data_IF_202403292947
#
_entry.id   IF_202403292947
#
_cell.length_a   1.000
_cell.length_b   1.000
_cell.length_c   1.000
_cell.angle_alpha   90.00
_cell.angle_beta   90.00
_cell.angle_gamma   90.00
#
_symmetry.space_group_name_H-M   'P 1'
#
loop_
_entity.id
_entity.type
_entity.pdbx_description
1 polymer ?
#
# COMPACT_ATOMS: atom_id res chain seq x y z
N UNK A 1 8.25 3.65 -18.66
CA UNK A 1 6.91 2.19 -18.59
C UNK A 1 7.91 0.85 -19.53
N UNK A 2 9.37 0.68 -19.30
CA UNK A 2 9.76 -0.16 -19.66
C UNK A 2 9.58 -1.31 -18.70
N UNK A 3 9.18 -2.65 -19.12
CA UNK A 3 8.82 -3.98 -18.51
C UNK A 3 7.28 -4.06 -17.93
N UNK A 4 6.40 -3.03 -17.69
CA UNK A 4 5.29 -3.46 -17.33
C UNK A 4 4.36 -4.22 -18.68
N UNK A 5 3.48 -5.11 -17.86
CA UNK A 5 2.54 -5.98 -18.60
C UNK A 5 0.98 -5.82 -18.60
N UNK A 6 0.30 -5.57 -19.02
CA UNK A 6 -1.17 -5.74 -18.96
C UNK A 6 -1.49 -7.28 -18.63
N UNK A 7 -2.45 -7.76 -17.63
CA UNK A 7 -2.91 -8.52 -16.99
C UNK A 7 -4.24 -8.58 -16.80
N UNK A 8 -4.68 -9.85 -17.76
CA UNK A 8 -5.97 -9.86 -18.37
C UNK A 8 -7.32 -10.05 -17.86
N UNK A 9 -6.89 -10.99 -16.00
CA UNK A 9 -7.67 -11.39 -14.94
C UNK A 9 -7.05 -11.78 -14.25
N UNK A 10 -8.28 -11.76 -13.12
CA UNK A 10 -7.48 -11.92 -11.87
C UNK A 10 -7.04 -13.08 -11.16
N UNK A 11 -7.49 -13.93 -12.08
CA UNK A 11 -7.12 -15.49 -12.27
C UNK A 11 -5.11 -15.66 -12.18
N UNK A 12 -5.12 -14.92 -13.46
CA UNK A 12 -3.53 -14.88 -13.91
C UNK A 12 -2.94 -13.84 -12.79
N UNK A 13 -3.50 -12.55 -12.51
CA UNK A 13 -3.00 -11.77 -11.06
C UNK A 13 -2.36 -12.77 -10.00
N UNK A 14 -3.91 -13.42 -9.66
CA UNK A 14 -2.78 -14.03 -8.25
C UNK A 14 -2.22 -15.19 -8.39
N UNK A 15 -2.10 -16.01 -9.55
CA UNK A 15 -1.50 -16.93 -9.82
C UNK A 15 -0.13 -16.53 -10.36
N UNK A 16 0.16 -15.28 -10.44
CA UNK A 16 1.57 -14.63 -10.69
C UNK A 16 2.18 -13.68 -9.48
N UNK A 17 1.35 -13.18 -8.91
CA UNK A 17 1.67 -13.10 -7.50
C UNK A 17 2.28 -14.37 -6.79
N UNK A 18 1.71 -15.59 -6.18
CA UNK A 18 1.95 -16.40 -5.93
C UNK A 18 3.70 -16.74 -6.33
N UNK A 19 3.23 -17.55 -7.71
CA UNK A 19 4.09 -17.86 -8.36
C UNK A 19 5.65 -17.44 -8.29
N UNK A 20 5.87 -15.50 -8.45
CA UNK A 20 6.87 -15.16 -8.10
C UNK A 20 7.28 -14.83 -7.36
N UNK A 21 6.38 -14.79 -5.78
CA UNK A 21 6.88 -14.46 -4.65
C UNK A 21 7.25 -16.26 -4.39
N UNK A 22 6.93 -17.56 -4.51
CA UNK A 22 7.52 -18.44 -4.17
C UNK A 22 8.63 -19.17 -4.42
N UNK A 23 8.74 -18.92 -6.00
CA UNK A 23 10.20 -18.76 -6.50
C UNK A 23 11.10 -17.96 -6.21
N UNK A 24 11.31 -16.49 -5.51
CA UNK A 24 12.05 -16.04 -5.10
C UNK A 24 12.81 -16.37 -3.74
N UNK A 25 12.44 -17.41 -2.85
CA UNK A 25 12.97 -18.50 -2.43
C UNK A 25 13.14 -17.45 -0.44
N UNK A 26 12.31 -16.48 -1.02
CA UNK A 26 12.47 -15.43 0.51
C UNK A 26 11.35 -16.41 1.60
N UNK A 27 11.60 -15.71 2.54
CA UNK A 27 11.22 -16.79 3.94
C UNK A 27 10.38 -15.65 4.14
N UNK A 28 9.54 -14.71 3.84
CA UNK A 28 8.57 -13.49 4.38
C UNK A 28 8.21 -12.62 2.63
N UNK A 29 6.94 -13.03 2.65
CA UNK A 29 6.16 -11.49 2.09
C UNK A 29 5.46 -10.81 2.46
N UNK A 30 6.28 -9.23 1.96
CA UNK A 30 5.46 -8.18 2.89
C UNK A 30 4.53 -8.00 1.76
N UNK A 31 3.16 -7.38 1.83
CA UNK A 31 2.18 -6.88 0.77
C UNK A 31 1.53 -6.10 1.67
N UNK A 32 1.79 -4.83 0.66
CA UNK A 32 1.40 -3.38 0.75
C UNK A 32 0.17 -3.38 0.48
N UNK A 33 -1.09 -3.49 0.69
CA UNK A 33 -2.39 -3.19 0.21
C UNK A 33 -3.28 -2.43 1.09
N UNK A 34 -4.39 -1.68 0.89
CA UNK A 34 -5.35 -1.04 1.34
C UNK A 34 -4.70 0.43 1.27
N UNK A 35 -4.45 1.03 0.17
CA UNK A 35 -3.95 2.16 0.45
C UNK A 35 -5.32 3.13 0.60
N UNK A 36 -5.52 3.94 1.14
CA UNK A 36 -6.47 4.94 1.32
C UNK A 36 -6.17 6.38 1.28
N UNK A 37 -7.32 7.33 0.87
CA UNK A 37 -7.20 8.65 1.11
C UNK A 37 -7.77 9.00 2.72
N UNK A 38 -6.93 9.67 2.97
CA UNK A 38 -7.26 10.56 4.71
C UNK A 38 -8.36 11.27 4.84
N UNK A 39 -9.63 11.12 5.03
CA UNK A 39 -10.77 12.16 4.96
C UNK A 39 -10.68 12.79 6.50
N UNK A 40 -11.73 13.83 6.12
CA UNK A 40 -11.89 14.84 7.39
C UNK A 40 -13.38 15.00 7.36
N UNK A 41 -14.10 15.07 8.61
CA UNK A 41 -15.72 15.50 8.86
C UNK A 41 -15.55 15.87 10.12
N UNK A 42 -16.53 16.63 10.38
CA UNK A 42 -17.01 17.19 11.92
C UNK A 42 -16.37 16.31 13.07
N UNK A 43 -16.81 14.91 13.17
CA UNK A 43 -16.35 13.95 13.95
C UNK A 43 -14.84 13.58 14.14
N UNK A 44 -13.53 13.76 12.97
CA UNK A 44 -12.78 13.59 12.83
C UNK A 44 -12.18 13.01 11.75
N UNK A 45 -10.99 12.52 11.73
CA UNK A 45 -10.83 12.27 10.66
C UNK A 45 -10.73 10.24 10.60
N UNK A 46 -10.63 9.82 9.01
CA UNK A 46 -11.89 8.30 9.25
C UNK A 46 -10.91 8.30 7.51
N UNK A 47 -10.41 6.84 7.78
CA UNK A 47 -10.16 5.78 6.73
C UNK A 47 -11.07 6.32 5.13
N UNK A 48 -10.91 6.66 4.39
CA UNK A 48 -11.85 7.12 3.46
C UNK A 48 -11.63 5.91 2.38
N UNK A 49 -11.89 4.41 2.36
CA UNK A 49 -11.79 3.52 1.67
C UNK A 49 -12.20 3.62 0.39
N UNK A 50 -13.43 3.77 0.49
CA UNK A 50 -14.48 3.68 -1.19
C UNK A 50 -13.95 5.58 -1.94
N UNK A 51 -12.93 6.22 -1.43
CA UNK A 51 -12.75 6.94 -2.25
C UNK A 51 -11.90 7.20 -3.69
N UNK A 52 -11.23 5.96 -3.59
CA UNK A 52 -10.53 5.54 -5.09
C UNK A 52 -11.43 4.66 -5.31
N UNK A 53 -12.87 4.75 -5.70
CA UNK A 53 -13.75 3.32 -5.85
C UNK A 53 -13.05 1.91 -5.24
N UNK A 54 -13.50 1.11 -5.91
CA UNK A 54 -12.87 -0.28 -5.64
C UNK A 54 -11.38 -0.53 -5.23
N UNK A 55 -10.37 0.40 -5.59
CA UNK A 55 -9.09 -0.02 -5.43
C UNK A 55 -8.48 -0.57 -4.22
N UNK A 56 -9.04 0.34 -2.82
CA UNK A 56 -8.81 0.09 -1.38
C UNK A 56 -8.97 -1.21 -1.36
N UNK A 57 -10.51 -1.80 -1.33
CA UNK A 57 -11.33 -2.95 -1.03
C UNK A 57 -10.78 -3.86 -1.52
N UNK A 58 -10.23 -3.70 -2.73
CA UNK A 58 -10.10 -4.83 -4.10
C UNK A 58 -8.49 -5.25 -3.56
N UNK A 59 -7.45 -4.50 -3.28
CA UNK A 59 -6.15 -4.60 -3.30
C UNK A 59 -6.21 -5.61 -1.79
N UNK A 60 -6.86 -4.80 -0.60
CA UNK A 60 -6.66 -6.05 0.60
C UNK A 60 -7.38 -7.27 0.15
N UNK A 61 -8.67 -7.64 -0.64
CA UNK A 61 -9.06 -8.66 -0.92
C UNK A 61 -8.22 -9.53 -1.56
N UNK A 62 -7.26 -8.97 -2.45
CA UNK A 62 -6.70 -10.07 -3.42
C UNK A 62 -5.38 -10.23 -2.54
N UNK A 63 -4.77 -9.34 -1.96
CA UNK A 63 -3.74 -9.10 -0.98
C UNK A 63 -3.64 -10.38 0.24
N UNK A 64 -5.20 -10.46 0.70
CA UNK A 64 -5.10 -11.60 1.90
C UNK A 64 -5.45 -13.04 0.98
N UNK A 65 -6.03 -13.12 -0.44
CA UNK A 65 -5.99 -14.55 -0.74
C UNK A 65 -4.91 -15.07 -1.01
N UNK A 66 -4.23 -13.83 -1.39
CA UNK A 66 -2.28 -14.33 -2.30
C UNK A 66 -1.44 -14.63 -0.72
N UNK A 67 -2.21 -13.86 0.10
CA UNK A 67 -1.11 -14.12 1.90
C UNK A 67 -1.55 -15.16 2.51
N UNK A 68 -2.99 -15.96 2.33
CA UNK A 68 -3.29 -16.81 2.73
C UNK A 68 -2.57 -18.46 1.60
N UNK A 69 -2.83 -18.31 0.47
CA UNK A 69 -2.30 -19.41 -0.30
C UNK A 69 -0.71 -19.31 0.19
N UNK A 70 0.17 -18.32 0.52
CA UNK A 70 1.48 -18.38 0.34
C UNK A 70 2.11 -18.63 1.95
N UNK A 71 0.97 -18.92 2.61
CA UNK A 71 0.95 -19.49 4.25
C UNK A 71 0.83 -20.95 4.14
N UNK A 72 0.08 -21.62 3.14
CA UNK A 72 -0.35 -22.76 3.33
C UNK A 72 0.70 -23.17 2.63
N UNK A 73 1.97 -22.90 1.68
CA UNK A 73 2.97 -22.98 1.48
C UNK A 73 4.46 -22.87 2.53
N UNK A 74 4.30 -22.36 3.89
CA UNK A 74 4.54 -22.12 4.81
C UNK A 74 5.99 -20.64 4.75
N UNK A 75 5.06 -19.78 3.78
CA UNK A 75 5.96 -18.40 3.86
C UNK A 75 4.95 -17.63 4.67
N UNK A 76 6.02 -17.13 5.42
CA UNK A 76 5.37 -16.17 6.60
C UNK A 76 4.63 -14.49 5.94
N UNK A 77 3.97 -13.89 6.20
CA UNK A 77 3.47 -13.08 5.24
C UNK A 77 2.69 -11.98 6.56
N UNK A 78 2.99 -10.67 5.95
CA UNK A 78 3.00 -9.51 6.59
C UNK A 78 2.39 -8.50 5.68
N UNK A 79 1.66 -7.18 6.80
CA UNK A 79 0.96 -6.27 5.80
C UNK A 79 1.15 -5.03 5.25
N UNK A 80 1.19 -4.16 4.60
CA UNK A 80 1.34 -2.69 5.40
C UNK A 80 0.47 -1.93 4.80
N UNK A 81 -0.19 -1.17 5.67
CA UNK A 81 -1.51 -0.83 5.24
C UNK A 81 -1.45 0.89 5.13
N UNK A 82 -1.46 1.63 3.99
CA UNK A 82 -0.98 3.10 3.70
C UNK A 82 -2.17 4.05 3.74
N UNK A 83 -2.15 5.45 4.80
CA UNK A 83 -2.62 6.30 4.43
C UNK A 83 -2.15 7.79 3.51
N UNK A 84 -2.79 7.90 2.28
CA UNK A 84 -2.13 9.01 1.99
C UNK A 84 -2.76 10.08 2.71
N UNK A 85 -2.27 10.81 3.81
CA UNK A 85 -2.46 11.91 4.56
C UNK A 85 -2.21 13.21 4.19
N UNK A 86 -1.82 13.29 2.73
CA UNK A 86 -1.05 14.40 2.12
C UNK A 86 -1.85 15.10 1.19
N UNK A 87 -2.33 14.46 -0.04
CA UNK A 87 -3.23 14.86 -0.90
C UNK A 87 -4.26 15.20 -1.22
N UNK A 88 -5.04 14.39 -0.24
CA UNK A 88 -6.43 14.81 0.25
C UNK A 88 -6.72 16.27 1.22
N UNK A 89 -5.65 16.49 1.84
CA UNK A 89 -5.35 17.72 3.13
C UNK A 89 -6.70 18.52 1.99
N UNK A 90 -6.50 19.23 1.03
CA UNK A 90 -7.36 20.22 0.54
C UNK A 90 -8.43 19.83 -0.63
N UNK A 91 -8.80 19.05 -0.65
CA UNK A 91 -9.73 18.83 -1.57
C UNK A 91 -11.43 18.13 -1.05
N UNK A 92 -11.86 18.87 -1.83
CA UNK A 92 -13.69 18.81 -0.98
C UNK A 92 -13.81 19.47 0.08
N UNK A 93 -14.62 18.28 0.96
CA UNK A 93 -15.19 18.93 2.30
C UNK A 93 -13.54 19.24 3.16
N UNK A 94 -12.61 18.36 2.76
CA UNK A 94 -11.12 18.42 3.33
C UNK A 94 -10.78 19.89 3.85
N UNK A 95 -11.38 20.69 2.41
CA UNK A 95 -10.82 22.20 2.62
C UNK A 95 -11.62 22.83 2.98
N UNK A 96 -12.75 22.70 3.98
CA UNK A 96 -13.86 23.37 4.36
C UNK A 96 -12.56 23.89 6.22
N UNK A 97 -12.03 22.85 6.19
CA UNK A 97 -11.20 23.15 7.71
C UNK A 97 -9.80 23.71 7.78
N UNK A 98 -9.35 24.67 9.09
CA UNK A 98 -7.94 24.67 8.57
C UNK A 98 -6.90 23.43 8.76
N UNK A 99 -5.89 24.11 8.35
CA UNK A 99 -4.28 23.43 8.79
C UNK A 99 -4.26 22.96 10.42
N UNK A 100 -4.68 23.67 11.05
CA UNK A 100 -4.56 23.41 12.23
C UNK A 100 -5.56 22.71 12.87
N UNK A 101 -6.98 22.43 12.40
CA UNK A 101 -8.08 21.24 12.63
C UNK A 101 -7.73 20.03 12.30
N UNK A 102 -7.39 20.15 11.04
CA UNK A 102 -6.84 18.57 9.61
C UNK A 102 -5.62 17.97 10.51
N UNK A 103 -4.56 19.13 10.57
CA UNK A 103 -3.35 18.33 11.59
C UNK A 103 -3.87 17.74 12.99
N UNK A 104 -4.63 18.86 13.75
CA UNK A 104 -5.15 17.76 14.90
C UNK A 104 -5.66 16.63 14.86
N UNK A 105 -6.97 16.74 13.92
CA UNK A 105 -7.97 15.23 13.85
C UNK A 105 -6.98 14.40 13.17
N UNK A 106 -5.94 14.32 11.69
CA UNK A 106 -4.68 13.53 12.29
C UNK A 106 -4.06 12.99 12.70
N UNK A 107 -3.92 13.92 13.64
CA UNK A 107 -2.82 13.28 15.24
C UNK A 107 -3.53 12.21 15.80
N UNK A 108 -5.01 12.84 16.08
CA UNK A 108 -6.08 11.67 16.60
C UNK A 108 -6.19 10.36 16.35
N UNK A 109 -6.38 10.65 14.88
CA UNK A 109 -6.27 9.52 14.01
C UNK A 109 -5.26 8.26 14.29
N UNK A 110 -3.84 8.67 14.19
CA UNK A 110 -3.08 8.07 14.00
C UNK A 110 -2.98 7.18 15.32
N UNK A 111 -3.13 8.42 16.54
CA UNK A 111 -3.23 8.07 17.81
C UNK A 111 -4.35 6.87 18.50
N UNK A 112 -5.26 6.65 17.46
CA UNK A 112 -5.94 5.56 17.86
C UNK A 112 -5.56 4.43 17.63
N UNK A 113 -4.72 4.12 16.15
CA UNK A 113 -4.41 2.88 16.04
C UNK A 113 -2.88 2.64 15.96
N UNK A 114 -2.40 3.27 17.28
CA UNK A 114 -0.53 3.28 17.73
C UNK A 114 -1.21 2.40 18.65
N UNK A 115 0.10 1.56 19.54
CA UNK A 115 0.19 1.00 20.72
C UNK A 115 -0.45 -0.54 20.32
N UNK A 116 0.33 -1.15 21.36
CA UNK A 116 -0.02 -3.29 21.02
C UNK A 116 -1.25 -3.45 21.04
N UNK A 117 -2.19 -2.65 21.77
CA UNK A 117 -3.52 -3.09 21.71
C UNK A 117 -4.61 -2.73 20.71
N UNK A 118 -4.05 -1.92 19.76
CA UNK A 118 -4.58 -1.14 18.54
C UNK A 118 -5.22 -2.37 17.50
N UNK A 119 -6.41 -1.70 17.34
CA UNK A 119 -7.59 -2.37 16.04
C UNK A 119 -7.34 -1.71 15.16
N UNK A 120 -7.17 -2.27 13.70
CA UNK A 120 -7.44 -1.94 12.82
C UNK A 120 -9.12 -1.24 12.40
N UNK A 121 -9.43 -0.11 11.76
CA UNK A 121 -10.69 0.55 11.64
C UNK A 121 -11.55 -0.98 10.79
N UNK A 122 -12.97 -1.06 11.53
CA UNK A 122 -13.61 -2.19 11.14
C UNK A 122 -14.16 -2.75 9.66
N UNK A 123 -14.04 -1.57 8.71
CA UNK A 123 -14.24 -1.82 7.62
C UNK A 123 -12.96 -2.24 6.69
N UNK A 124 -11.45 -2.11 6.98
CA UNK A 124 -10.32 -2.53 6.95
C UNK A 124 -9.94 -4.16 7.63
N UNK A 125 -10.24 -4.09 8.86
CA UNK A 125 -10.17 -5.51 9.48
C UNK A 125 -10.91 -6.74 9.09
N UNK A 126 -12.25 -6.32 8.61
CA UNK A 126 -13.23 -7.51 8.31
C UNK A 126 -12.42 -8.12 6.93
N UNK A 127 -11.45 -7.24 5.90
CA UNK A 127 -10.60 -8.34 4.73
C UNK A 127 -9.68 -8.95 5.20
N UNK A 128 -9.11 -8.82 6.47
CA UNK A 128 -8.08 -9.37 7.03
C UNK A 128 -8.57 -10.62 7.86
N UNK A 129 -9.64 -10.45 8.56
CA UNK A 129 -9.92 -12.05 9.26
C UNK A 129 -10.64 -12.60 9.01
N UNK A 130 -11.82 -12.07 7.05
CA UNK A 130 -11.93 -12.93 6.68
C UNK A 130 -11.32 -14.05 5.98
N UNK A 131 -9.47 -14.00 5.67
CA UNK A 131 -8.89 -14.92 6.05
C UNK A 131 -8.00 -15.49 6.78
N UNK A 132 -8.27 -15.07 7.95
CA UNK A 132 -8.01 -15.60 9.32
C UNK A 132 -6.63 -14.97 9.62
N UNK A 133 -6.37 -13.20 9.17
CA UNK A 133 -5.25 -12.45 9.43
C UNK A 133 -5.71 -11.85 10.60
N UNK A 134 -4.79 -10.95 11.67
CA UNK A 134 -5.18 -10.19 12.74
C UNK A 134 -4.45 -9.03 12.30
N UNK A 135 -4.12 -7.71 12.93
CA UNK A 135 -3.28 -7.13 13.77
C UNK A 135 -1.66 -7.19 13.69
N UNK A 136 -1.74 -8.47 14.26
CA UNK A 136 -0.30 -9.35 14.40
C UNK A 136 0.49 -9.42 13.25
N UNK A 137 -0.06 -9.67 11.96
CA UNK A 137 0.02 -9.70 11.17
C UNK A 137 0.20 -8.45 9.97
N UNK A 138 0.33 -7.42 10.59
CA UNK A 138 0.00 -5.44 10.13
C UNK A 138 1.47 -4.94 10.68
N UNK A 139 2.77 -4.75 9.56
CA UNK A 139 3.46 -4.13 10.37
C UNK A 139 2.97 -2.68 10.89
N UNK A 140 3.87 -2.40 11.38
CA UNK A 140 3.70 -0.94 12.34
C UNK A 140 4.85 0.11 11.79
N UNK A 141 4.56 1.39 11.88
CA UNK A 141 4.88 2.29 11.55
C UNK A 141 5.42 3.17 12.60
N UNK A 142 6.51 3.39 12.83
CA UNK A 142 7.07 4.12 13.46
C UNK A 142 6.84 5.57 13.01
N UNK A 143 5.63 7.12 13.47
CA UNK A 143 5.73 7.83 13.17
C UNK A 143 7.16 9.17 14.17
N UNK A 144 7.91 8.77 14.69
CA UNK A 144 8.63 9.48 15.48
C UNK A 144 8.43 10.19 16.55
N UNK A 145 7.18 9.61 17.16
CA UNK A 145 6.39 10.89 18.10
C UNK A 145 6.08 9.31 19.26
N UNK A 146 6.49 9.90 20.63
CA UNK A 146 6.11 8.69 21.49
C UNK A 146 4.37 8.25 21.69
N UNK A 147 3.22 9.23 21.36
CA UNK A 147 2.21 8.39 21.39
C UNK A 147 1.48 7.47 20.12
N UNK A 148 2.79 7.53 19.27
CA UNK A 148 2.77 7.23 18.03
C UNK A 148 3.93 6.42 17.03
N UNK A 149 4.34 5.67 17.94
CA UNK A 149 6.03 4.45 17.56
C UNK A 149 5.80 3.26 17.19
N UNK A 150 4.44 3.33 17.19
CA UNK A 150 3.76 1.89 17.10
C UNK A 150 2.44 1.85 16.28
N UNK A 151 2.04 2.50 15.19
CA UNK A 151 0.77 2.42 14.40
C UNK A 151 0.55 1.23 13.61
N UNK A 152 -0.53 1.36 13.37
CA UNK A 152 -1.03 0.08 12.01
C UNK A 152 -0.71 0.65 10.58
N UNK A 153 -0.88 1.76 10.70
CA UNK A 153 -1.43 2.35 9.98
C UNK A 153 -0.14 3.49 9.32
N UNK A 154 0.83 3.35 8.18
CA UNK A 154 1.64 3.91 7.62
C UNK A 154 1.18 5.29 7.20
N UNK A 155 1.43 6.64 7.58
CA UNK A 155 1.64 8.01 6.96
C UNK A 155 2.22 7.87 6.22
N UNK A 156 1.61 8.30 4.50
CA UNK A 156 2.51 8.66 3.68
C UNK A 156 3.46 10.33 3.95
N UNK A 157 3.15 10.80 4.88
CA UNK A 157 3.36 12.40 5.27
C UNK A 157 4.81 11.68 6.35
N UNK A 158 4.82 10.50 6.95
CA UNK A 158 5.90 10.11 7.61
C UNK A 158 7.07 9.50 6.35
N UNK A 159 6.66 8.94 5.68
CA UNK A 159 7.62 8.35 4.31
C UNK A 159 7.96 9.13 3.60
N UNK A 160 7.10 10.37 3.51
CA UNK A 160 7.93 11.69 2.50
C UNK A 160 8.82 12.47 3.28
N UNK A 161 9.02 12.63 4.90
CA UNK A 161 10.34 13.09 5.34
C UNK A 161 11.49 12.64 5.43
N UNK A 162 11.93 11.71 4.74
CA UNK A 162 13.17 10.97 4.62
C UNK A 162 13.87 11.92 3.34
N UNK A 163 15.37 12.54 3.59
CA UNK A 163 15.79 13.30 3.08
C UNK A 163 16.16 12.85 1.94
N UNK A 164 15.86 12.01 1.26
CA UNK A 164 16.46 11.49 -0.28
C UNK A 164 16.52 12.93 -1.00
N UNK A 165 16.84 12.90 -1.88
CA UNK A 165 17.10 14.21 -3.08
C UNK A 165 15.33 13.98 -4.04
N UNK A 166 15.29 13.05 -3.86
CA UNK A 166 13.82 12.88 -4.66
C UNK A 166 12.60 13.78 -4.40
N UNK A 167 12.43 14.71 -6.26
CA UNK A 167 11.49 15.56 -5.96
C UNK A 167 10.16 15.19 -6.05
N UNK A 168 10.03 13.74 -6.58
CA UNK A 168 8.88 12.80 -7.04
C UNK A 168 8.32 12.47 -5.52
N UNK A 169 6.84 12.68 -4.89
CA UNK A 169 6.55 12.35 -4.00
C UNK A 169 6.12 10.77 -3.67
N UNK A 170 5.59 10.24 -4.96
CA UNK A 170 5.32 9.06 -4.77
C UNK A 170 6.67 8.17 -4.79
N UNK A 171 7.25 8.42 -5.67
CA UNK A 171 8.45 7.96 -5.70
C UNK A 171 9.47 7.97 -4.11
N UNK A 172 9.30 8.91 -3.07
CA UNK A 172 10.17 9.12 -2.12
C UNK A 172 9.20 8.45 -1.19
N UNK A 173 7.69 8.22 -0.95
CA UNK A 173 7.51 7.25 -0.16
C UNK A 173 7.47 5.99 -0.33
N UNK A 174 7.58 5.54 -1.69
CA UNK A 174 7.62 4.48 -2.32
C UNK A 174 9.16 3.98 -1.52
N UNK A 175 9.96 4.79 -2.13
CA UNK A 175 11.73 3.98 -1.76
C UNK A 175 11.68 4.46 -0.29
N UNK A 176 11.33 5.29 0.79
CA UNK A 176 11.52 5.44 1.58
C UNK A 176 10.80 3.68 2.93
N UNK A 177 9.81 3.36 2.13
CA UNK A 177 9.13 2.23 2.58
C UNK A 177 10.40 0.78 2.36
N UNK A 178 10.65 0.56 0.66
CA UNK A 178 11.80 -0.22 0.88
C UNK A 178 12.82 -0.25 0.99
N UNK A 179 13.62 0.61 1.45
CA UNK A 179 15.09 0.99 2.01
C UNK A 179 14.94 0.79 3.76
N UNK A 180 13.69 0.77 4.55
CA UNK A 180 13.88 1.10 5.50
C UNK A 180 13.82 -0.46 6.60
N UNK A 181 15.00 -1.09 6.99
CA UNK A 181 15.26 -2.40 7.22
C UNK A 181 13.76 -2.72 8.41
N UNK A 182 14.02 -1.71 8.98
CA UNK A 182 12.66 -1.91 10.32
C UNK A 182 11.12 -2.46 9.48
N UNK A 183 10.85 -2.19 8.49
CA UNK A 183 9.71 -2.33 7.11
C UNK A 183 9.42 -3.60 6.65
N UNK A 184 11.15 -3.39 5.53
CA UNK A 184 11.52 -4.17 4.73
C UNK A 184 12.56 -4.75 4.44
N UNK A 185 13.13 -5.99 4.56
CA UNK A 185 14.71 -6.31 4.38
C UNK A 185 14.77 -6.96 3.37
N UNK A 186 15.26 -6.52 1.96
CA UNK A 186 15.34 -6.53 0.77
C UNK A 186 16.30 -8.55 0.62
N UNK A 187 17.09 -8.44 1.78
CA UNK A 187 18.11 -9.65 1.94
C UNK A 187 16.41 -11.12 2.13
N UNK A 188 15.71 -10.69 3.14
CA UNK A 188 15.11 -11.87 3.30
C UNK A 188 13.48 -11.95 2.40
N UNK A 189 12.90 -10.64 2.65
CA UNK A 189 11.51 -10.45 2.36
C UNK A 189 11.03 -10.25 0.76
N UNK A 190 10.18 -10.60 0.35
CA UNK A 190 9.52 -10.33 -1.09
C UNK A 190 8.40 -9.31 -0.81
N UNK A 191 8.50 -7.93 -1.98
CA UNK A 191 7.51 -7.52 -1.96
C UNK A 191 6.28 -7.74 -2.86
N UNK A 192 5.35 -7.47 -2.32
CA UNK A 192 3.43 -7.73 -3.38
C UNK A 192 3.09 -6.19 -2.97
N UNK A 193 3.00 -5.04 -4.14
CA UNK A 193 2.55 -3.80 -3.75
C UNK A 193 1.75 -3.43 -4.39
N UNK A 194 0.43 -3.45 -4.44
CA UNK A 194 -0.73 -2.46 -5.01
C UNK A 194 -0.61 -1.22 -4.80
N UNK A 195 -0.41 -0.49 -6.44
CA UNK A 195 0.33 0.91 -6.48
C UNK A 195 -1.19 2.02 -7.11
N UNK A 196 -1.17 3.05 -6.62
CA UNK A 196 -2.29 3.72 -7.87
C UNK A 196 -1.61 4.09 -8.88
N UNK A 197 -1.92 3.26 -9.57
CA UNK A 197 -1.57 4.23 -11.78
C UNK A 197 -0.84 5.42 -11.36
N UNK A 198 -1.87 6.42 -10.62
CA UNK A 198 -0.90 7.66 -10.95
C UNK A 198 0.15 7.57 -10.27
N UNK A 199 0.95 6.66 -9.99
CA UNK A 199 2.26 6.92 -9.01
C UNK A 199 3.48 6.12 -9.98
N UNK A 200 2.39 5.20 -10.92
CA UNK A 200 3.20 4.00 -11.93
C UNK A 200 4.47 4.97 -12.75
N UNK A 201 4.52 5.72 -13.17
CA UNK A 201 5.10 6.55 -13.88
C UNK A 201 6.52 7.05 -13.11
N UNK A 202 6.34 7.91 -12.06
CA UNK A 202 7.50 8.29 -11.01
C UNK A 202 8.37 6.67 -10.12
N UNK A 203 7.38 6.10 -9.29
CA UNK A 203 7.53 4.64 -9.07
C UNK A 203 8.43 3.63 -10.22
N UNK A 204 8.05 3.46 -10.77
CA UNK A 204 9.08 2.59 -12.63
C UNK A 204 10.14 3.74 -12.20
N UNK A 205 10.42 4.88 -12.75
CA UNK A 205 11.27 5.70 -13.86
C UNK A 205 12.36 5.85 -11.81
N UNK A 206 11.97 6.46 -11.24
CA UNK A 206 12.63 6.86 -10.31
C UNK A 206 13.08 6.00 -8.75
N UNK A 207 12.44 5.07 -8.97
CA UNK A 207 12.82 4.01 -8.07
C UNK A 207 12.95 2.54 -8.28
N UNK A 208 12.35 2.18 -9.13
CA UNK A 208 12.53 0.51 -9.70
C UNK A 208 13.93 0.40 -10.73
N UNK A 209 13.77 1.36 -11.35
CA UNK A 209 14.94 2.00 -12.76
C UNK A 209 16.16 2.27 -12.37
N UNK A 210 16.05 3.17 -11.35
CA UNK A 210 16.76 3.64 -10.76
C UNK A 210 17.77 2.62 -9.53
N UNK A 211 17.59 1.16 -9.88
CA UNK A 211 18.52 0.23 -9.07
C UNK A 211 18.53 0.27 -7.54
N UNK A 212 16.86 0.74 -6.98
CA UNK A 212 17.04 -0.88 -5.76
C UNK A 212 17.30 -1.49 -5.81
N UNK A 213 18.92 -1.87 -5.98
CA UNK A 213 19.52 -3.08 -6.08
C UNK A 213 19.25 -4.18 -4.84
N UNK A 214 18.60 -5.14 -5.62
CA UNK A 214 18.79 -6.42 -4.70
C UNK A 214 16.94 -6.45 -4.76
N UNK A 215 16.28 -5.37 -4.93
CA UNK A 215 14.81 -5.81 -4.90
C UNK A 215 14.00 -7.33 -5.17
N UNK A 216 13.53 -7.73 -4.63
CA UNK A 216 12.53 -9.04 -5.35
C UNK A 216 11.38 -8.57 -4.41
N UNK A 217 10.14 -8.33 -6.09
CA UNK A 217 9.27 -7.92 -5.67
C UNK A 217 8.19 -8.11 -7.00
N UNK A 218 6.95 -7.98 -6.75
CA UNK A 218 5.70 -8.09 -7.61
C UNK A 218 5.10 -6.97 -7.43
N UNK A 219 4.81 -5.50 -8.48
CA UNK A 219 4.05 -4.12 -8.62
C UNK A 219 3.10 -4.53 -9.26
N UNK A 220 1.71 -4.05 -8.56
CA UNK A 220 0.25 -4.21 -9.56
C UNK A 220 -0.14 -2.90 -9.01
N UNK A 221 -0.27 -2.11 -10.52
CA UNK A 221 -0.71 -0.70 -10.48
C UNK A 221 -2.11 -0.59 -11.57
N UNK A 222 -2.75 0.22 -10.41
CA UNK A 222 -4.69 -0.03 -10.17
C UNK A 222 -4.78 1.10 -10.79
N UNK A 223 -5.82 1.53 -11.79
CA UNK A 223 -6.40 2.93 -11.61
C UNK A 223 -6.99 3.34 -10.10
N UNK A 224 -6.71 4.41 -9.49
CA UNK A 224 -7.28 5.19 -8.94
C UNK A 224 -8.14 6.32 -9.89
N UNK A 225 -9.57 6.58 -9.42
CA UNK A 225 -10.51 7.59 -9.98
C UNK A 225 -10.44 8.68 -8.85
N UNK A 226 -10.00 9.85 -9.30
CA UNK A 226 -9.94 11.03 -8.55
C UNK A 226 -10.74 11.96 -9.12
N UNK A 227 -11.55 10.92 -10.18
CA UNK A 227 -12.54 12.33 -11.03
C UNK A 227 -14.19 11.70 -10.95
N UNK A 228 -14.01 10.21 -10.84
CA UNK A 228 -15.39 9.86 -11.02
C UNK A 228 -15.85 8.92 -9.60
N UNK A 229 -17.31 9.29 -9.08
CA UNK A 229 -17.74 8.77 -8.08
C UNK A 229 -18.08 7.71 -7.97
N UNK A 230 -18.02 7.10 -6.24
CA UNK A 230 -18.16 5.89 -5.98
C UNK A 230 -18.77 4.37 -6.47
N UNK A 231 -19.15 5.02 -7.48
CA UNK A 231 -19.61 3.29 -8.36
C UNK A 231 -18.96 2.61 -9.42
N UNK A 232 -17.54 2.95 -9.37
CA UNK A 232 -16.32 1.83 -9.81
C UNK A 232 -16.37 1.00 -8.87
N UNK A 233 -16.79 -0.39 -9.56
CA UNK A 233 -16.56 -1.39 -9.12
C UNK A 233 -15.76 -2.37 -9.47
N UNK A 234 -15.72 -3.75 -8.77
CA UNK A 234 -14.21 -4.66 -9.25
C UNK A 234 -14.46 -5.10 -10.95
N UNK A 235 -15.47 -4.77 -11.15
CA UNK A 235 -15.43 -4.61 -12.79
C UNK A 235 -15.01 -4.04 -13.91
N UNK A 236 -15.09 -2.43 -13.33
CA UNK A 236 -14.69 -1.34 -13.74
C UNK A 236 -13.29 -1.51 -13.79
N UNK A 237 -12.51 -2.50 -12.88
CA UNK A 237 -10.67 -2.75 -12.69
C UNK A 237 -9.98 -3.23 -14.22
N UNK A 238 -10.86 -3.70 -14.41
CA UNK A 238 -10.67 -5.18 -15.35
C UNK A 238 -11.43 -4.52 -16.73
N UNK A 239 -11.93 -3.81 -17.03
CA UNK A 239 -12.79 -3.72 -18.02
C UNK A 239 -12.36 -2.27 -19.11
N UNK A 240 -12.34 -1.23 -18.11
CA UNK A 240 -12.13 0.33 -17.99
C UNK A 240 -10.53 0.64 -18.28
N UNK A 241 -10.01 0.04 -17.36
CA UNK A 241 -8.79 1.04 -16.95
C UNK A 241 -7.23 -0.61 -17.30
N UNK A 242 -7.62 -1.67 -16.20
CA UNK A 242 -6.97 -2.83 -16.94
C UNK A 242 -5.52 -2.39 -15.88
N UNK A 243 -5.38 -3.94 -15.02
CA UNK A 243 -4.30 -4.25 -14.36
C UNK A 243 -3.25 -4.24 -14.87
N UNK A 244 -1.83 -3.43 -14.67
CA UNK A 244 -0.84 -3.29 -14.95
C UNK A 244 0.40 -4.06 -13.64
N UNK A 245 1.12 -4.55 -14.63
CA UNK A 245 2.00 -6.02 -13.62
C UNK A 245 3.43 -5.55 -14.03
N UNK A 246 4.18 -5.46 -13.07
CA UNK A 246 6.04 -5.54 -13.21
C UNK A 246 6.76 -6.82 -11.92
N UNK A 247 7.69 -7.27 -12.27
CA UNK A 247 8.32 -7.99 -11.72
C UNK A 247 9.63 -7.23 -11.73
N UNK A 248 10.38 -7.99 -10.68
CA UNK A 248 11.45 -7.00 -10.44
C UNK A 248 12.10 -7.98 -9.31
N UNK A 249 13.66 -8.71 -10.31
CA UNK A 249 14.86 -9.51 -9.20
C UNK A 249 15.88 -9.25 -8.98
N UNK A 250 16.26 -9.11 -7.83
CA UNK A 250 17.50 -9.65 -8.22
C UNK A 250 18.98 -10.12 -8.69
N UNK A 251 19.29 -9.39 -10.04
CA UNK A 251 19.75 -10.00 -11.00
C UNK A 251 19.86 -10.58 -12.52
N UNK A 252 18.17 -10.09 -12.47
CA UNK A 252 17.34 -10.50 -14.16
C UNK A 252 17.96 -9.19 -15.23
N UNK A 253 18.13 -9.11 -15.77
CA UNK A 253 17.87 -8.51 -17.11
C UNK A 253 16.12 -8.07 -17.19
N UNK A 254 16.23 -7.24 -17.18
CA UNK A 254 14.68 -6.84 -17.55
C UNK A 254 14.20 -7.22 -18.82
N UNK A 255 13.48 -8.32 -18.59
CA UNK A 255 12.27 -8.75 -19.88
C UNK A 255 11.16 -8.80 -20.35
#
# INVERSE_FOLDING_TARGET
>A
MKNTQQIKNEGELRSRLISDALVSGKQRVVIQAGHFPLHYSSSGAYASKDAWGAFTPYSLEIGTEVAKELRNHGIETKFIITADDINYDNVGENASFSDGQRRRMRRRFFREYSGESAVLPTSLREYLSAQGFSEQEVIRQDQGQDDRRDCLLFSERVLRTNPTQENNQCARAYRALVTDPKYFNMERDYLISFIPDRCTGNVCSRVLDENVRGLSASHVFMQTDGIFLPNTNRNSIWNDWGVHYRHDSPGGQNV
#
